data_IF_279062862166
#
_entry.id   IF_279062862166
#
_cell.length_a   1.000
_cell.length_b   1.000
_cell.length_c   1.000
_cell.angle_alpha   90.00
_cell.angle_beta   90.00
_cell.angle_gamma   90.00
#
_symmetry.space_group_name_H-M   'P 1'
#
loop_
_entity.id
_entity.type
_entity.pdbx_description
1 polymer ?
#
# COMPACT_ATOMS: atom_id res chain seq x y z
N UNK A 1 -32.41 40.98 7.62
CA UNK A 1 -33.49 41.12 9.01
C UNK A 1 -33.36 39.65 9.29
N UNK A 2 -32.92 39.36 10.78
CA UNK A 2 -33.17 38.12 11.72
C UNK A 2 -32.30 36.94 11.02
N UNK A 3 -31.24 36.95 11.75
CA UNK A 3 -31.11 35.88 13.10
C UNK A 3 -31.83 34.86 13.48
N UNK A 4 -31.17 33.56 13.08
CA UNK A 4 -31.64 32.37 13.69
C UNK A 4 -30.26 31.57 14.70
N UNK A 5 -30.15 31.45 15.68
CA UNK A 5 -29.51 30.63 16.66
C UNK A 5 -30.06 29.44 16.96
N UNK A 6 -29.50 28.36 17.33
CA UNK A 6 -29.78 27.31 17.86
C UNK A 6 -28.49 26.11 17.81
N UNK A 7 -27.84 25.76 19.17
CA UNK A 7 -28.19 25.27 20.32
C UNK A 7 -28.49 23.82 20.78
N UNK A 8 -27.30 23.26 21.49
CA UNK A 8 -27.69 22.15 21.99
C UNK A 8 -27.16 20.90 21.22
N UNK A 9 -26.41 19.72 21.36
CA UNK A 9 -26.91 19.49 22.99
C UNK A 9 -25.36 18.91 23.31
N UNK A 10 -24.91 19.02 24.81
CA UNK A 10 -23.81 18.67 25.60
C UNK A 10 -23.87 16.79 25.79
N UNK A 11 -22.95 15.99 25.79
CA UNK A 11 -22.81 14.71 26.45
C UNK A 11 -21.36 15.06 27.01
N UNK A 12 -21.20 14.81 28.31
CA UNK A 12 -20.33 14.83 29.18
C UNK A 12 -20.00 13.11 29.28
N UNK A 13 -18.65 12.79 29.68
CA UNK A 13 -18.09 11.22 30.09
C UNK A 13 -16.64 11.13 30.87
N UNK A 14 -16.90 11.78 31.90
CA UNK A 14 -15.55 11.97 32.42
C UNK A 14 -15.67 10.63 33.81
N UNK A 15 -15.01 10.06 33.39
CA UNK A 15 -14.18 9.03 34.23
C UNK A 15 -12.15 8.91 34.78
N UNK A 16 -12.32 9.37 35.97
CA UNK A 16 -10.79 9.44 36.43
C UNK A 16 -10.81 8.10 37.38
N UNK A 17 -9.36 7.32 37.52
CA UNK A 17 -8.43 7.45 38.51
C UNK A 17 -7.18 6.59 38.37
N UNK A 18 -5.64 6.51 38.57
CA UNK A 18 -5.25 6.96 39.84
C UNK A 18 -4.14 6.42 39.72
N UNK A 19 -2.69 7.05 40.03
CA UNK A 19 -1.47 6.70 40.74
C UNK A 19 -0.69 5.88 39.79
N UNK A 20 0.80 5.63 40.25
CA UNK A 20 1.55 6.09 40.83
C UNK A 20 2.75 6.65 40.41
N UNK A 21 3.69 7.18 41.26
CA UNK A 21 5.51 7.36 41.24
C UNK A 21 6.08 6.34 41.35
N UNK A 22 7.01 5.60 40.58
CA UNK A 22 7.89 4.62 40.84
C UNK A 22 9.28 4.91 40.31
N UNK A 23 10.17 5.83 40.31
CA UNK A 23 11.32 5.60 40.39
C UNK A 23 12.31 4.89 41.76
N UNK A 24 13.35 4.03 41.30
CA UNK A 24 13.76 3.25 42.08
C UNK A 24 14.80 2.00 41.41
N UNK A 25 16.10 2.43 42.07
CA UNK A 25 17.39 1.89 41.38
C UNK A 25 17.64 0.38 42.31
N UNK A 26 18.24 -0.53 42.31
CA UNK A 26 19.35 -0.90 42.67
C UNK A 26 19.40 -2.18 43.95
N UNK A 27 19.38 -3.08 43.63
CA UNK A 27 20.42 -4.04 44.80
C UNK A 27 19.81 -5.48 44.88
N UNK A 28 20.54 -6.92 44.54
CA UNK A 28 21.78 -7.11 45.28
C UNK A 28 20.60 -8.24 46.34
N UNK A 29 20.68 -9.69 46.86
CA UNK A 29 21.99 -10.47 46.87
C UNK A 29 21.83 -11.75 46.76
N UNK A 30 22.27 -13.45 46.40
CA UNK A 30 23.42 -13.96 47.49
C UNK A 30 23.55 -15.27 47.19
N UNK A 31 24.40 -15.99 46.93
CA UNK A 31 25.61 -15.97 48.04
C UNK A 31 26.56 -16.87 47.44
N UNK A 32 27.49 -16.01 47.80
CA UNK A 32 28.97 -17.37 48.08
C UNK A 32 29.13 -18.90 48.39
N UNK A 33 30.28 -19.15 47.96
CA UNK A 33 30.88 -20.32 48.36
C UNK A 33 32.64 -19.92 48.37
N UNK A 34 33.17 -19.97 49.22
CA UNK A 34 34.48 -19.81 49.73
C UNK A 34 35.96 -20.20 48.96
N UNK A 35 36.86 -20.20 48.79
CA UNK A 35 38.20 -20.55 48.55
C UNK A 35 39.68 -19.54 48.40
N UNK A 36 40.39 -19.58 49.48
CA UNK A 36 41.73 -19.66 49.70
C UNK A 36 42.69 -18.91 48.22
N UNK A 37 43.72 -17.91 49.14
CA UNK A 37 44.59 -17.14 49.12
C UNK A 37 45.34 -17.87 48.45
N UNK A 38 46.54 -17.46 47.00
CA UNK A 38 47.60 -17.79 46.71
C UNK A 38 48.34 -16.27 46.11
N UNK A 39 48.85 -15.87 46.55
CA UNK A 39 49.42 -14.62 46.09
C UNK A 39 50.76 -14.99 44.97
N UNK A 40 50.98 -14.65 43.56
CA UNK A 40 52.01 -14.99 42.81
C UNK A 40 52.40 -13.70 41.91
N UNK A 41 53.86 -13.55 42.74
CA UNK A 41 54.36 -12.23 42.02
C UNK A 41 54.98 -13.17 41.05
N UNK A 42 55.21 -12.57 39.36
CA UNK A 42 55.64 -12.85 38.31
C UNK A 42 56.67 -11.54 37.51
N UNK A 43 57.62 -11.69 37.61
CA UNK A 43 58.84 -10.64 37.41
C UNK A 43 59.03 -11.26 35.80
N UNK A 44 58.22 -9.93 35.02
CA UNK A 44 58.63 -9.76 33.58
C UNK A 44 59.67 -9.48 33.20
N UNK A 45 60.85 -10.00 32.30
CA UNK A 45 61.84 -9.35 31.58
C UNK A 45 61.24 -8.97 30.14
N UNK A 46 61.91 -7.48 30.37
CA UNK A 46 61.50 -6.94 29.36
C UNK A 46 62.33 -7.56 27.68
N UNK A 47 62.00 -7.70 26.69
CA UNK A 47 62.05 -8.18 25.65
C UNK A 47 61.95 -6.79 24.34
N UNK A 48 63.34 -6.60 22.74
CA UNK A 48 63.79 -5.70 22.50
C UNK A 48 61.95 -5.36 21.40
N UNK A 49 61.83 -4.50 21.61
CA UNK A 49 61.21 -3.40 20.86
C UNK A 49 61.29 -3.87 19.28
N UNK A 50 60.29 -4.43 18.43
CA UNK A 50 60.40 -4.55 16.72
C UNK A 50 60.25 -3.03 16.02
N UNK A 51 61.30 -2.21 15.17
CA UNK A 51 61.20 -0.93 14.93
C UNK A 51 59.99 -1.47 13.92
N UNK A 52 58.70 -1.31 13.76
CA UNK A 52 57.98 -1.12 12.43
C UNK A 52 58.28 0.30 11.73
N UNK A 53 58.87 -0.29 10.36
CA UNK A 53 58.84 0.73 9.52
C UNK A 53 57.12 1.23 9.03
N UNK A 54 56.69 2.44 9.14
CA UNK A 54 55.64 3.37 9.27
C UNK A 54 55.97 3.48 6.94
N UNK A 55 54.99 2.70 6.77
CA UNK A 55 54.86 3.27 5.11
C UNK A 55 53.89 4.05 5.39
N UNK A 56 54.01 5.28 4.40
CA UNK A 56 52.82 6.12 4.61
C UNK A 56 51.67 5.70 3.95
N UNK A 57 50.56 6.34 4.50
CA UNK A 57 48.90 5.58 3.90
C UNK A 57 48.53 7.07 3.09
N UNK A 58 48.09 6.51 1.93
CA UNK A 58 48.07 7.15 0.86
C UNK A 58 46.41 8.32 1.56
N UNK A 59 46.39 9.52 1.18
CA UNK A 59 44.89 10.11 1.67
C UNK A 59 44.00 9.28 1.14
N UNK A 60 42.64 9.13 2.49
CA UNK A 60 41.78 8.61 1.93
C UNK A 60 40.68 9.22 1.59
N UNK A 61 40.44 9.56 0.57
CA UNK A 61 38.92 9.78 -0.49
C UNK A 61 37.82 9.65 0.33
N UNK A 62 37.04 10.92 0.86
CA UNK A 62 35.76 10.82 1.35
C UNK A 62 34.73 10.20 0.48
N UNK A 63 34.21 9.00 0.97
CA UNK A 63 33.34 8.31 0.51
C UNK A 63 32.29 9.61 -0.41
N UNK A 64 31.92 9.47 -1.57
CA UNK A 64 30.70 9.70 -2.16
C UNK A 64 29.44 9.43 -1.74
N UNK A 65 28.47 10.46 -1.14
CA UNK A 65 27.28 9.67 -0.68
C UNK A 65 26.30 9.06 -1.48
N UNK A 66 26.55 7.28 -0.71
CA UNK A 66 25.56 6.52 -1.30
C UNK A 66 23.86 6.90 -1.27
N UNK A 67 23.75 7.35 -2.12
CA UNK A 67 22.21 7.44 -2.45
C UNK A 67 20.84 6.35 -1.92
N UNK A 68 20.54 6.62 -1.03
CA UNK A 68 19.54 5.53 -0.42
C UNK A 68 18.43 4.99 -0.94
N UNK A 69 18.63 3.51 -1.41
CA UNK A 69 18.21 3.10 -2.63
C UNK A 69 16.73 3.18 -3.12
N UNK A 70 16.62 2.97 -4.36
CA UNK A 70 15.47 3.19 -5.03
C UNK A 70 14.54 2.23 -4.14
N UNK A 71 14.37 1.46 -3.13
CA UNK A 71 13.67 0.90 -2.24
C UNK A 71 12.99 1.73 -1.41
N UNK A 72 13.62 2.32 -0.85
CA UNK A 72 13.26 4.03 -0.20
C UNK A 72 12.29 4.68 -0.56
N UNK A 73 12.37 4.75 -1.72
CA UNK A 73 11.51 5.75 -3.05
C UNK A 73 10.39 5.19 -2.95
N UNK A 74 10.04 3.62 -3.34
CA UNK A 74 9.23 2.77 -3.31
C UNK A 74 8.33 2.72 -1.62
N UNK A 75 8.87 2.78 -0.95
CA UNK A 75 8.50 2.32 0.44
C UNK A 75 7.63 3.84 0.91
N UNK A 76 8.12 4.89 0.17
CA UNK A 76 7.59 6.37 0.79
C UNK A 76 6.18 6.43 -0.15
N UNK A 77 6.37 6.20 -1.34
CA UNK A 77 4.58 6.33 -2.56
C UNK A 77 3.59 5.21 -1.43
N UNK A 78 4.35 3.85 -1.49
CA UNK A 78 3.35 2.75 -0.37
C UNK A 78 3.00 3.64 1.27
N UNK A 79 4.25 3.83 1.75
CA UNK A 79 3.29 4.79 2.69
C UNK A 79 2.46 5.46 2.96
N UNK A 80 2.34 6.92 1.72
CA UNK A 80 1.56 7.27 1.28
C UNK A 80 0.46 7.50 0.94
N UNK A 81 0.02 6.29 0.45
CA UNK A 81 -0.83 5.49 -0.14
C UNK A 81 -1.74 4.79 1.03
N UNK A 82 -1.13 4.43 1.98
CA UNK A 82 -1.41 3.46 3.63
C UNK A 82 -2.04 4.42 4.13
N UNK A 83 -1.43 5.38 4.34
CA UNK A 83 -1.76 6.77 5.14
C UNK A 83 -3.07 7.21 4.60
N UNK A 84 -3.45 7.75 3.20
CA UNK A 84 -4.09 7.82 2.72
C UNK A 84 -5.50 6.90 3.22
N UNK A 85 -5.23 5.32 2.26
CA UNK A 85 -6.24 4.67 3.21
C UNK A 85 -6.74 4.36 4.59
N UNK A 86 -5.87 5.07 5.71
CA UNK A 86 -6.32 4.63 7.08
C UNK A 86 -6.88 6.43 7.62
N UNK A 87 -7.46 7.36 6.15
CA UNK A 87 -7.38 8.24 6.97
C UNK A 87 -6.62 9.15 7.31
N UNK A 88 -5.66 8.72 7.44
CA UNK A 88 -4.56 9.35 8.18
C UNK A 88 -4.10 10.72 7.11
N UNK A 89 -4.71 11.36 7.17
CA UNK A 89 -4.59 12.64 5.97
C UNK A 89 -3.20 13.68 5.99
N UNK A 90 -2.45 13.56 7.84
CA UNK A 90 -2.12 14.46 8.10
C UNK A 90 -0.42 13.50 7.94
N UNK A 91 -0.22 12.21 8.01
CA UNK A 91 0.44 11.78 7.89
C UNK A 91 1.17 11.35 5.88
N UNK A 92 -0.09 10.87 5.19
CA UNK A 92 -0.44 11.55 4.13
C UNK A 92 0.65 12.77 3.47
N UNK A 93 -0.03 13.79 3.92
CA UNK A 93 0.17 15.19 3.79
C UNK A 93 1.85 15.59 4.06
N UNK A 94 2.11 15.20 4.81
CA UNK A 94 3.61 15.07 5.40
C UNK A 94 4.69 13.90 4.59
N UNK A 95 3.99 12.99 3.95
CA UNK A 95 5.25 12.42 3.12
C UNK A 95 4.97 12.70 1.44
N UNK A 96 4.32 13.73 1.22
CA UNK A 96 4.18 14.01 0.05
C UNK A 96 2.97 14.94 -0.60
N UNK A 97 1.60 14.88 0.28
CA UNK A 97 0.67 15.87 0.20
C UNK A 97 1.12 17.21 -0.05
N UNK A 98 1.39 17.79 0.83
CA UNK A 98 1.74 19.57 0.97
C UNK A 98 2.48 19.75 -0.37
N UNK A 99 3.15 18.72 -1.25
CA UNK A 99 3.96 19.14 -2.76
C UNK A 99 3.57 19.19 -3.91
N UNK A 100 2.43 18.60 -3.76
CA UNK A 100 1.76 17.88 -4.94
C UNK A 100 0.43 19.29 -5.64
N UNK A 101 0.36 19.89 -4.18
CA UNK A 101 -0.23 21.35 -4.91
C UNK A 101 -1.94 21.77 -3.65
N UNK A 102 -2.13 22.86 -3.81
CA UNK A 102 -3.63 22.93 -3.00
C UNK A 102 -3.34 23.20 -1.51
N UNK A 103 -4.36 23.29 -0.96
CA UNK A 103 -4.48 23.50 1.08
C UNK A 103 -4.61 21.89 1.15
N UNK A 104 -4.46 21.61 2.50
CA UNK A 104 -4.53 20.36 3.23
C UNK A 104 -5.60 20.54 2.86
N UNK A 105 -6.44 21.35 3.23
CA UNK A 105 -8.39 20.88 3.07
C UNK A 105 -8.91 20.48 1.52
N UNK A 106 -7.82 21.19 0.56
CA UNK A 106 -8.28 20.80 -0.48
C UNK A 106 -8.12 19.09 -0.84
N UNK A 107 -7.08 18.79 -0.27
CA UNK A 107 -6.25 17.58 -0.40
C UNK A 107 -7.15 16.28 0.69
N UNK A 108 -7.86 16.88 1.63
CA UNK A 108 -8.15 15.55 2.42
C UNK A 108 -9.69 15.81 1.07
N UNK A 109 -10.40 16.76 0.58
CA UNK A 109 -11.57 16.99 0.04
C UNK A 109 -11.20 15.86 -1.64
N UNK A 110 -10.16 15.81 -2.07
CA UNK A 110 -9.76 14.68 -3.40
C UNK A 110 -9.79 13.97 -3.31
N UNK A 111 -10.22 12.99 -1.41
CA UNK A 111 -10.20 11.77 -1.31
C UNK A 111 -11.71 11.68 -0.41
N UNK A 112 -12.18 12.22 -0.36
CA UNK A 112 -13.42 12.30 0.73
C UNK A 112 -14.46 10.76 -0.04
N UNK A 113 -14.35 10.81 -1.63
CA UNK A 113 -15.13 9.81 -2.31
C UNK A 113 -14.37 8.08 -2.41
N UNK A 114 -12.94 8.26 -1.91
CA UNK A 114 -12.22 7.17 -2.11
C UNK A 114 -12.42 6.12 -1.06
N UNK A 115 -12.82 5.09 -1.40
CA UNK A 115 -12.51 3.89 -0.32
C UNK A 115 -11.87 3.48 -0.02
N UNK A 116 -10.82 2.59 -1.02
CA UNK A 116 -9.23 2.24 -0.85
C UNK A 116 -8.77 2.37 -2.12
N UNK A 117 -7.81 2.98 -1.74
CA UNK A 117 -6.54 3.01 -3.09
C UNK A 117 -5.37 1.83 -2.90
N UNK A 118 -5.68 0.80 -4.17
CA UNK A 118 -4.18 -0.27 -4.26
C UNK A 118 -3.70 0.46 -5.41
N UNK A 119 -2.26 0.60 -4.78
CA UNK A 119 -1.37 1.01 -5.36
C UNK A 119 -0.17 0.26 -5.97
N UNK A 120 0.41 -0.05 -7.30
CA UNK A 120 1.16 -1.15 -7.48
C UNK A 120 2.30 -0.16 -8.11
N UNK A 121 3.60 -0.76 -7.58
CA UNK A 121 4.68 -0.36 -8.38
C UNK A 121 5.30 -1.10 -9.67
N UNK A 122 5.20 -0.44 -10.30
CA UNK A 122 5.80 -1.07 -11.93
C UNK A 122 7.60 -0.91 -12.40
N UNK A 123 7.83 -0.08 -11.42
CA UNK A 123 9.19 0.09 -11.64
C UNK A 123 9.77 1.50 -10.41
N UNK A 124 11.34 1.22 -10.74
CA UNK A 124 11.72 2.59 -9.76
C UNK A 124 13.26 3.35 -10.35
N UNK A 125 13.41 4.12 -10.55
CA UNK A 125 14.59 4.82 -11.03
C UNK A 125 15.28 5.93 -10.71
N UNK A 126 16.42 6.13 -10.10
CA UNK A 126 16.76 7.27 -9.42
C UNK A 126 15.72 8.10 -8.62
N UNK A 127 14.65 7.48 -7.62
CA UNK A 127 14.20 8.16 -7.18
C UNK A 127 12.92 8.49 -7.46
N UNK A 128 12.54 8.16 -8.76
CA UNK A 128 11.17 8.09 -9.60
C UNK A 128 10.39 7.00 -9.68
N UNK A 129 9.55 6.72 -9.24
CA UNK A 129 8.41 5.85 -8.98
C UNK A 129 7.21 5.82 -9.42
N UNK A 130 7.39 4.64 -10.48
CA UNK A 130 5.92 4.30 -11.39
C UNK A 130 5.00 3.65 -11.12
N UNK A 131 3.56 3.85 -10.98
CA UNK A 131 2.98 3.25 -10.46
C UNK A 131 1.82 2.88 -11.39
N UNK A 132 1.08 2.08 -11.06
CA UNK A 132 -0.55 1.80 -11.38
C UNK A 132 -1.18 2.29 -9.81
N UNK A 133 -2.59 2.58 -10.34
CA UNK A 133 -3.73 2.79 -8.99
C UNK A 133 -4.70 2.86 -9.50
N UNK A 134 -5.93 1.71 -8.69
CA UNK A 134 -6.88 1.71 -8.50
C UNK A 134 -7.66 2.15 -7.36
N UNK A 135 -8.61 3.30 -7.44
CA UNK A 135 -9.16 3.72 -6.15
C UNK A 135 -10.57 3.72 -6.29
N UNK A 136 -11.19 2.56 -5.75
CA UNK A 136 -12.60 2.24 -5.04
C UNK A 136 -13.18 3.59 -4.73
N UNK A 137 -14.33 3.89 -5.60
CA UNK A 137 -14.90 5.22 -4.63
C UNK A 137 -16.15 4.38 -3.75
N UNK A 138 -16.74 5.01 -3.22
CA UNK A 138 -17.83 4.76 -2.36
C UNK A 138 -19.05 3.97 -2.93
N UNK A 139 -19.69 4.75 -3.93
CA UNK A 139 -20.56 4.29 -4.97
C UNK A 139 -20.21 2.90 -5.48
N UNK A 140 -19.04 2.28 -5.26
CA UNK A 140 -18.70 1.11 -5.74
C UNK A 140 -18.11 0.84 -6.90
N UNK A 141 -17.15 2.04 -8.05
CA UNK A 141 -17.21 2.50 -9.09
C UNK A 141 -15.58 2.08 -8.47
N UNK A 142 -14.87 1.56 -9.82
CA UNK A 142 -13.20 1.58 -9.52
C UNK A 142 -12.85 2.99 -10.67
N UNK A 143 -12.01 3.75 -10.21
CA UNK A 143 -11.10 4.76 -10.97
C UNK A 143 -9.65 4.28 -11.48
N UNK A 144 -9.29 4.20 -12.22
CA UNK A 144 -7.91 3.85 -12.57
C UNK A 144 -6.77 4.94 -13.19
N UNK A 145 -5.90 4.87 -12.44
CA UNK A 145 -4.54 6.12 -12.52
C UNK A 145 -3.12 5.05 -13.02
N UNK A 146 -2.43 6.01 -13.62
CA UNK A 146 -0.90 5.70 -13.72
C UNK A 146 -0.34 6.95 -13.88
N UNK A 147 0.78 6.68 -13.08
CA UNK A 147 1.81 8.08 -12.90
C UNK A 147 3.12 7.74 -12.77
N UNK A 148 4.11 8.70 -12.58
CA UNK A 148 5.47 9.04 -11.95
C UNK A 148 5.46 9.65 -10.27
N UNK A 149 6.00 9.40 -9.65
CA UNK A 149 6.21 9.80 -8.07
C UNK A 149 7.61 10.33 -8.11
N UNK A 150 7.95 11.56 -7.57
CA UNK A 150 9.60 11.47 -7.44
C UNK A 150 9.99 11.73 -6.14
N UNK A 151 10.67 11.06 -5.46
CA UNK A 151 10.95 10.86 -3.89
C UNK A 151 12.45 11.58 -3.83
N UNK A 152 12.30 12.60 -2.36
CA UNK A 152 13.68 12.97 -2.31
C UNK A 152 13.64 12.65 -1.11
N UNK A 153 14.79 12.26 0.00
CA UNK A 153 15.02 12.16 1.18
C UNK A 153 13.82 11.29 2.08
N UNK A 154 12.84 10.49 1.59
CA UNK A 154 12.06 10.07 1.61
C UNK A 154 10.85 10.78 2.02
N UNK A 155 10.61 11.95 1.00
CA UNK A 155 9.48 12.62 0.71
C UNK A 155 8.81 12.70 -0.76
N UNK A 156 7.72 12.61 -1.23
CA UNK A 156 7.34 12.85 -2.51
C UNK A 156 7.35 14.47 -2.51
N UNK A 157 8.14 14.70 -3.70
CA UNK A 157 8.33 16.38 -4.36
C UNK A 157 7.30 16.40 -5.11
N UNK A 158 7.21 15.29 -6.05
CA UNK A 158 6.37 15.82 -7.37
C UNK A 158 5.33 14.75 -7.78
N UNK A 159 5.14 14.77 -8.40
CA UNK A 159 3.78 13.65 -9.20
C UNK A 159 3.35 13.83 -10.59
N UNK A 160 3.05 13.42 -11.29
CA UNK A 160 2.58 13.07 -12.53
C UNK A 160 1.88 12.52 -12.32
N UNK A 161 0.38 12.43 -12.45
CA UNK A 161 -0.28 11.14 -12.59
C UNK A 161 -1.48 11.86 -13.33
N UNK A 162 -2.41 10.58 -13.87
CA UNK A 162 -3.22 10.67 -14.97
C UNK A 162 -4.32 9.75 -14.74
N UNK A 163 -5.73 9.87 -15.13
CA UNK A 163 -6.81 8.96 -15.30
C UNK A 163 -6.52 7.58 -16.72
N UNK A 164 -6.25 6.50 -16.03
CA UNK A 164 -6.71 5.89 -17.48
C UNK A 164 -7.81 5.63 -17.53
N UNK A 165 -8.28 5.21 -18.95
CA UNK A 165 -9.85 4.97 -19.15
C UNK A 165 -9.58 3.75 -18.25
N UNK A 166 -10.70 3.14 -17.64
CA UNK A 166 -11.34 2.04 -17.00
C UNK A 166 -11.58 1.33 -18.55
N UNK A 167 -11.34 -0.10 -18.77
CA UNK A 167 -11.92 -1.03 -19.26
C UNK A 167 -13.31 -0.50 -19.06
N UNK A 168 -14.22 0.13 -19.90
CA UNK A 168 -15.36 0.17 -19.18
C UNK A 168 -15.89 -1.54 -19.05
N UNK A 169 -16.83 -1.89 -18.33
CA UNK A 169 -16.98 -3.08 -17.89
C UNK A 169 -17.56 -4.10 -19.28
N UNK A 170 -17.72 -3.01 -20.36
CA UNK A 170 -18.43 -3.82 -21.46
C UNK A 170 -17.18 -3.88 -22.75
N UNK A 171 -15.74 -3.78 -22.51
CA UNK A 171 -14.61 -3.85 -22.93
C UNK A 171 -13.93 -4.71 -21.68
N UNK A 172 -14.24 -5.47 -21.26
CA UNK A 172 -14.05 -6.99 -20.72
C UNK A 172 -14.74 -8.20 -20.85
N UNK A 173 -15.56 -7.84 -22.12
CA UNK A 173 -15.98 -8.96 -22.88
C UNK A 173 -14.93 -9.73 -23.23
N UNK A 174 -14.65 -10.87 -22.89
CA UNK A 174 -13.08 -11.99 -23.21
C UNK A 174 -13.34 -11.14 -25.16
N UNK A 175 -12.27 -10.97 -25.66
CA UNK A 175 -11.66 -11.33 -26.84
C UNK A 175 -12.58 -13.30 -26.97
N UNK A 176 -13.45 -13.02 -26.94
CA UNK A 176 -13.92 -13.95 -28.03
C UNK A 176 -13.39 -13.92 -29.34
N UNK A 177 -12.83 -15.18 -30.01
CA UNK A 177 -12.43 -15.14 -31.28
C UNK A 177 -13.90 -14.75 -32.14
N UNK A 178 -13.63 -13.53 -33.04
CA UNK A 178 -14.31 -13.14 -33.77
C UNK A 178 -14.49 -13.82 -34.90
N UNK A 179 -15.43 -15.64 -34.82
CA UNK A 179 -16.05 -15.96 -35.76
C UNK A 179 -17.43 -16.72 -35.96
N UNK A 180 -17.86 -17.21 -35.20
CA UNK A 180 -18.58 -18.11 -34.46
C UNK A 180 -20.28 -17.28 -34.03
N UNK A 181 -20.10 -16.17 -33.29
CA UNK A 181 -20.82 -15.34 -32.60
C UNK A 181 -21.52 -14.14 -33.02
N UNK A 182 -22.07 -14.52 -34.19
CA UNK A 182 -22.87 -13.63 -34.65
C UNK A 182 -24.33 -14.09 -35.00
N UNK A 183 -24.68 -15.31 -35.05
CA UNK A 183 -25.94 -15.87 -35.09
C UNK A 183 -26.74 -16.07 -34.17
N UNK A 184 -26.74 -15.75 -32.64
CA UNK A 184 -27.03 -15.86 -31.36
C UNK A 184 -27.11 -14.81 -30.58
N UNK A 185 -28.43 -14.77 -30.49
CA UNK A 185 -28.91 -13.33 -29.05
C UNK A 185 -27.35 -13.74 -27.77
N UNK A 186 -27.25 -12.57 -26.89
CA UNK A 186 -26.69 -13.05 -25.87
C UNK A 186 -27.62 -13.65 -24.66
N UNK A 187 -26.89 -14.33 -24.01
CA UNK A 187 -27.56 -15.70 -23.07
C UNK A 187 -28.01 -14.21 -21.61
N UNK A 188 -28.77 -14.69 -20.68
CA UNK A 188 -29.19 -14.11 -19.54
C UNK A 188 -28.07 -13.84 -18.79
N UNK A 189 -28.35 -12.58 -18.63
CA UNK A 189 -26.82 -11.86 -17.23
C UNK A 189 -26.81 -13.13 -15.90
N UNK A 190 -25.96 -12.75 -15.67
CA UNK A 190 -25.20 -13.76 -14.24
C UNK A 190 -25.64 -12.74 -12.77
N UNK A 191 -26.21 -13.41 -12.28
CA UNK A 191 -27.29 -13.01 -10.96
C UNK A 191 -28.85 -12.51 -11.36
N UNK A 192 -29.13 -13.34 -12.07
CA UNK A 192 -30.72 -13.52 -12.60
C UNK A 192 -31.10 -14.88 -11.59
N UNK A 193 -32.54 -15.16 -11.14
CA UNK A 193 -33.05 -16.59 -10.48
C UNK A 193 -32.77 -17.62 -11.47
N UNK A 194 -32.14 -18.78 -11.06
CA UNK A 194 -32.22 -19.72 -12.23
C UNK A 194 -33.10 -19.97 -13.10
N UNK A 195 -32.35 -19.25 -14.67
CA UNK A 195 -33.41 -19.85 -15.34
C UNK A 195 -32.96 -20.92 -16.67
N UNK A 196 -34.52 -21.50 -17.03
CA UNK A 196 -34.10 -22.81 -17.91
C UNK A 196 -34.22 -21.83 -19.14
N UNK A 197 -33.71 -23.25 -19.90
CA UNK A 197 -34.18 -23.20 -21.63
C UNK A 197 -35.48 -22.90 -21.87
N UNK A 198 -36.28 -23.35 -21.52
CA UNK A 198 -37.99 -22.92 -21.91
C UNK A 198 -38.18 -21.72 -21.43
N UNK A 199 -37.35 -20.66 -21.43
CA UNK A 199 -37.92 -19.26 -20.81
C UNK A 199 -37.10 -18.92 -21.86
N UNK A 200 -36.67 -19.45 -22.74
CA UNK A 200 -35.64 -18.33 -23.50
C UNK A 200 -36.31 -18.61 -25.46
N UNK A 201 -35.64 -17.75 -25.88
CA UNK A 201 -36.95 -17.55 -27.24
C UNK A 201 -35.58 -18.75 -28.17
N UNK A 202 -34.91 -19.55 -27.85
CA UNK A 202 -33.51 -20.09 -28.60
C UNK A 202 -32.38 -20.00 -28.65
N UNK A 203 -31.67 -20.82 -29.02
CA UNK A 203 -30.20 -21.02 -28.68
C UNK A 203 -29.50 -19.44 -28.83
N UNK A 204 -28.96 -19.64 -27.40
CA UNK A 204 -28.30 -18.10 -26.78
C UNK A 204 -26.80 -18.44 -26.57
N UNK A 205 -26.02 -17.51 -26.90
CA UNK A 205 -24.51 -17.44 -26.25
C UNK A 205 -24.17 -17.11 -24.73
N UNK A 206 -24.03 -18.38 -24.28
CA UNK A 206 -23.50 -18.39 -22.67
C UNK A 206 -22.04 -18.37 -22.02
N UNK A 207 -20.84 -18.60 -23.38
CA UNK A 207 -19.56 -18.15 -22.92
C UNK A 207 -19.31 -19.11 -21.31
N UNK A 208 -18.10 -19.86 -21.64
CA UNK A 208 -17.15 -20.36 -20.83
C UNK A 208 -17.28 -20.50 -19.38
N UNK A 209 -18.46 -19.82 -18.72
CA UNK A 209 -18.46 -19.57 -17.45
C UNK A 209 -19.80 -20.39 -16.62
N UNK A 210 -20.96 -20.46 -18.01
CA UNK A 210 -22.30 -20.88 -18.09
C UNK A 210 -22.77 -21.00 -16.80
N UNK A 211 -23.25 -19.79 -16.17
CA UNK A 211 -23.30 -19.43 -14.71
C UNK A 211 -24.91 -20.69 -14.21
N UNK A 212 -25.50 -20.40 -15.32
CA UNK A 212 -26.73 -21.03 -15.14
C UNK A 212 -27.12 -22.67 -15.65
N UNK A 213 -25.92 -22.91 -15.96
CA UNK A 213 -25.83 -24.55 -16.43
C UNK A 213 -26.75 -24.89 -17.93
N UNK A 214 -26.58 -23.57 -18.77
CA UNK A 214 -27.62 -24.17 -20.06
C UNK A 214 -26.65 -24.49 -21.31
N UNK A 215 -25.24 -24.83 -20.77
CA UNK A 215 -24.97 -25.63 -22.39
C UNK A 215 -23.82 -26.61 -20.95
N UNK A 216 -24.54 -27.69 -21.82
CA UNK A 216 -24.40 -29.28 -21.30
C UNK A 216 -23.35 -29.26 -21.88
N UNK A 217 -23.08 -29.64 -23.19
CA UNK A 217 -21.73 -30.01 -23.84
C UNK A 217 -20.60 -28.99 -23.37
N UNK A 218 -20.36 -28.17 -23.07
CA UNK A 218 -19.46 -27.07 -22.34
C UNK A 218 -18.87 -26.18 -24.30
N UNK A 219 -19.56 -25.93 -25.22
CA UNK A 219 -19.23 -25.44 -26.28
C UNK A 219 -19.16 -23.92 -26.33
N UNK A 220 -19.43 -23.46 -25.17
CA UNK A 220 -20.00 -21.88 -25.59
C UNK A 220 -21.66 -21.36 -25.83
N UNK A 221 -22.49 -22.37 -26.14
CA UNK A 221 -23.94 -21.94 -26.91
C UNK A 221 -24.96 -23.19 -26.08
N UNK A 222 -25.80 -22.30 -25.19
CA UNK A 222 -27.16 -22.86 -24.40
C UNK A 222 -28.31 -23.18 -25.07
N UNK A 223 -29.13 -24.08 -24.62
CA UNK A 223 -30.18 -24.40 -25.08
C UNK A 223 -30.32 -25.04 -26.79
N UNK A 224 -29.69 -25.88 -26.96
CA UNK A 224 -29.62 -26.21 -28.31
C UNK A 224 -30.58 -27.33 -28.16
N UNK A 225 -31.26 -27.82 -28.86
CA UNK A 225 -32.36 -28.74 -29.23
C UNK A 225 -31.34 -30.02 -29.98
N UNK A 226 -31.05 -30.93 -29.10
CA UNK A 226 -30.35 -32.41 -29.55
C UNK A 226 -31.65 -32.70 -30.70
#
# INVERSE_FOLDING_TARGET
MRRILSAGCASLLALTLAGVSGCGSSGEEKKVETGSTVTRTRTVTAEPTPTSTFTPTPPSIPPKPTATPPADAASTVEAYFAAVNARDYRRAWDLGGKNLGGSYESFQAGFADTVQDTVRIVDVQDGAVTVTLDALQADGTVRSFEGTYEVRNGVIVGADVRPVASPTPESAAPTVPEDTNRSYPPGPPAGVPDVDCSDLPGPVWVGPSDPHRLDLDGDGIGCELD
#
